data_IF_698532702666
#
_entry.id   IF_698532702666
#
_cell.length_a   1.000
_cell.length_b   1.000
_cell.length_c   1.000
_cell.angle_alpha   90.00
_cell.angle_beta   90.00
_cell.angle_gamma   90.00
#
_symmetry.space_group_name_H-M   'P 1'
#
loop_
_entity.id
_entity.type
_entity.pdbx_description
1 polymer ?
#
# COMPACT_ATOMS: atom_id res chain seq x y z
N UNK A 1 26.77 24.34 39.77
CA UNK A 1 26.11 23.58 38.84
C UNK A 1 24.55 22.82 39.47
N UNK A 2 24.09 23.15 38.86
CA UNK A 2 22.51 23.16 38.79
C UNK A 2 21.86 21.53 38.11
N UNK A 3 21.50 20.82 39.23
CA UNK A 3 21.27 19.48 38.51
C UNK A 3 19.91 19.43 37.30
N UNK A 4 20.46 19.27 36.15
CA UNK A 4 19.78 18.91 35.15
C UNK A 4 18.37 17.71 35.00
N UNK A 5 17.37 18.29 34.98
CA UNK A 5 16.32 17.51 35.57
C UNK A 5 15.94 16.64 34.56
N UNK A 6 16.24 15.51 34.95
CA UNK A 6 16.25 14.26 33.88
C UNK A 6 15.25 14.71 33.03
N UNK A 7 14.48 14.95 32.04
CA UNK A 7 13.50 14.90 30.78
C UNK A 7 12.65 13.39 31.27
N UNK A 8 11.95 13.69 31.46
CA UNK A 8 10.90 12.41 31.48
C UNK A 8 10.99 12.42 30.13
N UNK A 9 11.10 10.76 30.08
CA UNK A 9 11.05 9.79 29.01
C UNK A 9 9.99 9.44 28.73
N UNK A 10 8.66 10.18 27.02
CA UNK A 10 7.80 9.86 27.15
C UNK A 10 7.26 8.69 26.26
N UNK A 11 6.69 7.80 26.57
CA UNK A 11 5.89 6.92 25.28
C UNK A 11 5.06 7.06 24.37
N UNK A 12 5.36 6.96 23.03
CA UNK A 12 4.88 7.18 21.96
C UNK A 12 3.79 5.99 21.27
N UNK A 13 2.72 6.16 21.41
CA UNK A 13 1.84 5.46 20.12
C UNK A 13 2.48 5.29 18.87
N UNK A 14 1.94 3.91 17.91
CA UNK A 14 2.36 4.01 16.75
C UNK A 14 2.04 4.79 15.90
N UNK A 15 0.82 5.22 16.35
CA UNK A 15 -0.01 6.13 15.69
C UNK A 15 0.79 7.46 15.87
N UNK A 16 0.85 7.99 16.74
CA UNK A 16 1.35 9.05 17.35
C UNK A 16 2.97 9.30 16.91
N UNK A 17 3.72 8.62 16.92
CA UNK A 17 4.99 8.28 16.33
C UNK A 17 5.05 8.59 14.54
N UNK A 18 4.20 7.64 13.85
CA UNK A 18 4.19 7.35 12.59
C UNK A 18 3.55 9.09 12.37
N UNK A 19 2.61 9.85 12.78
CA UNK A 19 2.48 11.37 12.65
C UNK A 19 3.71 12.28 12.89
N UNK A 20 4.76 12.11 14.02
CA UNK A 20 5.84 12.40 14.13
C UNK A 20 6.87 12.59 13.02
N UNK A 21 6.38 11.27 12.28
CA UNK A 21 7.44 11.16 11.63
C UNK A 21 7.17 11.36 10.10
N UNK A 22 6.21 11.24 9.99
CA UNK A 22 5.42 12.46 9.17
C UNK A 22 5.88 13.88 8.88
N UNK A 23 5.71 14.12 10.13
CA UNK A 23 6.59 15.74 10.40
C UNK A 23 7.76 15.55 9.51
N UNK A 24 9.05 14.44 10.59
CA UNK A 24 10.13 14.61 10.53
C UNK A 24 10.66 14.66 8.72
N UNK A 25 9.63 14.23 8.05
CA UNK A 25 10.18 13.54 6.46
C UNK A 25 9.92 14.85 6.19
N UNK A 26 8.46 15.72 6.04
CA UNK A 26 8.32 16.92 5.26
C UNK A 26 9.26 18.02 5.66
N UNK A 27 10.18 18.18 7.24
CA UNK A 27 11.04 18.87 7.47
C UNK A 27 12.13 19.03 6.87
N UNK A 28 12.70 17.28 6.59
CA UNK A 28 13.84 16.84 5.78
C UNK A 28 13.77 17.03 4.10
N UNK A 29 12.76 17.03 3.72
CA UNK A 29 12.67 17.87 2.36
C UNK A 29 12.42 19.10 2.04
N UNK A 30 12.34 19.61 2.90
CA UNK A 30 12.36 21.15 2.84
C UNK A 30 14.00 21.63 3.06
N UNK A 31 14.45 20.72 4.07
CA UNK A 31 15.73 20.69 4.51
C UNK A 31 16.67 20.98 2.57
N UNK A 32 16.21 19.67 2.60
CA UNK A 32 17.12 19.01 1.12
C UNK A 32 16.96 20.07 -0.28
N UNK A 33 15.83 20.49 -0.23
CA UNK A 33 15.53 21.76 -1.35
C UNK A 33 15.70 23.01 -1.10
N UNK A 34 15.95 23.30 0.27
CA UNK A 34 16.41 24.75 0.43
C UNK A 34 17.77 24.73 0.42
N UNK A 35 18.83 23.35 0.41
CA UNK A 35 20.40 23.32 0.37
C UNK A 35 20.60 22.99 -1.53
N UNK A 36 20.01 22.30 -2.26
CA UNK A 36 19.98 22.25 -3.40
C UNK A 36 19.86 23.33 -4.33
N UNK A 37 19.05 24.41 -3.71
CA UNK A 37 18.86 26.09 -3.94
C UNK A 37 20.24 26.70 -3.85
N UNK A 38 20.53 26.89 -2.86
CA UNK A 38 22.00 27.00 -1.74
C UNK A 38 22.99 26.87 -2.70
N UNK A 39 23.32 25.61 -2.42
CA UNK A 39 25.01 25.01 -3.55
C UNK A 39 24.67 24.01 -4.36
N UNK A 40 24.22 24.36 -5.38
CA UNK A 40 23.52 23.35 -6.72
C UNK A 40 25.22 22.45 -7.08
N UNK A 41 26.37 22.79 -6.79
CA UNK A 41 27.56 22.18 -7.05
C UNK A 41 27.22 21.18 -6.00
N UNK A 42 26.59 21.04 -4.61
CA UNK A 42 27.94 19.98 -3.64
C UNK A 42 26.74 18.44 -3.99
N UNK A 43 25.54 18.84 -4.43
CA UNK A 43 25.01 17.75 -5.24
C UNK A 43 24.25 17.52 -6.69
N UNK A 44 23.64 16.57 -7.19
CA UNK A 44 23.16 16.28 -8.45
C UNK A 44 21.62 16.57 -8.59
N UNK A 45 21.27 17.61 -9.08
CA UNK A 45 19.53 18.04 -9.25
C UNK A 45 19.21 16.28 -8.97
N UNK A 46 19.52 15.51 -10.00
CA UNK A 46 18.73 14.23 -10.28
C UNK A 46 18.60 13.26 -8.42
N UNK A 47 19.98 13.15 -7.88
CA UNK A 47 20.16 12.74 -6.46
C UNK A 47 19.14 13.48 -5.40
N UNK A 48 19.07 14.66 -5.62
CA UNK A 48 18.19 15.45 -4.93
C UNK A 48 16.82 14.91 -4.78
N UNK A 49 16.58 14.96 -6.15
CA UNK A 49 15.10 14.72 -6.58
C UNK A 49 14.73 13.42 -6.04
N UNK A 50 15.79 11.82 -6.38
CA UNK A 50 15.31 10.83 -5.47
C UNK A 50 15.42 10.91 -4.07
N UNK A 51 16.05 11.24 -3.58
CA UNK A 51 15.84 11.74 -2.10
C UNK A 51 14.54 12.38 -1.99
N UNK A 52 14.27 13.32 -2.31
CA UNK A 52 12.74 13.55 -2.04
C UNK A 52 11.71 13.14 -2.22
N UNK A 53 11.88 12.23 -3.24
CA UNK A 53 10.59 11.41 -3.82
C UNK A 53 10.95 9.92 -2.65
N UNK A 54 12.07 9.63 -2.03
CA UNK A 54 12.10 9.08 -1.16
C UNK A 54 11.08 9.29 0.19
N UNK A 55 11.53 10.65 0.25
CA UNK A 55 10.64 11.35 1.39
C UNK A 55 9.46 11.56 2.05
N UNK A 56 8.99 11.92 0.08
CA UNK A 56 7.84 12.26 0.11
C UNK A 56 6.93 10.70 0.31
N UNK A 57 7.43 9.33 -0.44
CA UNK A 57 6.72 8.39 0.04
C UNK A 57 6.75 8.07 1.59
N UNK A 58 7.61 8.00 2.54
CA UNK A 58 7.50 7.98 3.34
C UNK A 58 6.75 8.31 4.50
N UNK A 59 6.84 9.88 3.92
CA UNK A 59 5.34 10.62 4.80
C UNK A 59 4.43 10.08 4.39
N UNK A 60 4.15 9.99 3.10
CA UNK A 60 2.74 9.23 2.82
C UNK A 60 2.04 7.98 3.74
N UNK A 61 3.07 7.33 3.33
CA UNK A 61 3.40 5.87 4.35
C UNK A 61 3.20 5.82 5.82
N UNK A 62 3.43 7.11 6.78
CA UNK A 62 3.57 7.40 7.74
C UNK A 62 2.21 7.98 8.24
N UNK A 63 1.47 9.21 7.46
CA UNK A 63 0.83 9.89 7.15
C UNK A 63 -0.77 8.55 6.78
N UNK A 64 -0.73 7.45 6.04
CA UNK A 64 -1.73 6.09 6.26
C UNK A 64 -1.55 5.38 7.51
N UNK A 65 -0.20 5.12 7.90
CA UNK A 65 -0.43 4.47 9.63
C UNK A 65 -0.85 5.52 10.59
N UNK A 66 -0.59 7.05 10.75
CA UNK A 66 -1.41 7.43 11.52
C UNK A 66 -2.47 7.67 11.35
N UNK A 67 -3.47 7.38 10.10
CA UNK A 67 -4.56 7.49 9.84
C UNK A 67 -5.72 6.29 9.92
N UNK A 68 -4.77 4.83 10.11
CA UNK A 68 -5.55 3.64 10.00
C UNK A 68 -6.27 3.87 11.74
N UNK A 69 -7.41 4.39 11.84
CA UNK A 69 -8.93 4.48 12.71
C UNK A 69 -8.85 2.95 12.19
N UNK A 70 -9.86 2.77 13.60
CA UNK A 70 -10.32 1.45 13.83
C UNK A 70 -11.48 1.13 13.34
N UNK A 71 -12.24 1.64 11.83
CA UNK A 71 -13.93 2.27 12.19
C UNK A 71 -14.04 1.41 10.55
N UNK A 72 -13.13 1.11 9.72
CA UNK A 72 -13.60 0.27 8.75
C UNK A 72 -14.26 -1.00 9.15
N UNK A 73 -15.46 -1.85 9.27
CA UNK A 73 -16.06 -2.68 9.60
C UNK A 73 -15.52 -3.76 8.66
N UNK A 74 -14.66 -4.55 8.48
CA UNK A 74 -14.03 -5.61 7.71
C UNK A 74 -15.40 -7.18 7.30
N UNK A 75 -15.40 -6.41 5.63
CA UNK A 75 -16.05 -6.96 4.91
C UNK A 75 -15.97 -8.21 5.17
N UNK A 76 -14.82 -8.89 5.01
CA UNK A 76 -14.11 -10.64 5.27
C UNK A 76 -13.64 -10.41 6.36
N UNK A 77 -13.74 -11.63 7.30
CA UNK A 77 -12.12 -11.94 8.24
C UNK A 77 -11.41 -11.41 8.05
N UNK A 78 -10.61 -10.57 8.71
CA UNK A 78 -9.30 -9.77 8.04
C UNK A 78 -8.40 -11.27 8.34
N UNK A 79 -7.19 -10.88 7.92
CA UNK A 79 -5.83 -12.20 7.81
C UNK A 79 -5.37 -11.71 9.14
N UNK A 80 -4.46 -12.44 9.55
CA UNK A 80 -3.43 -12.45 10.45
C UNK A 80 -2.39 -10.95 10.74
N UNK A 81 -2.36 -11.20 8.98
CA UNK A 81 -1.55 -9.27 8.97
C UNK A 81 -2.12 -8.32 8.95
N UNK A 82 -3.41 -8.66 8.46
CA UNK A 82 -4.64 -7.13 8.53
C UNK A 82 -4.28 -7.05 9.88
N UNK A 83 -4.63 -7.98 10.61
CA UNK A 83 -4.91 -8.22 12.25
C UNK A 83 -3.72 -7.39 13.15
N UNK A 84 -2.55 -7.92 12.71
CA UNK A 84 -0.98 -7.46 12.91
C UNK A 84 -0.99 -5.92 12.57
N UNK A 85 -1.50 -5.46 11.41
CA UNK A 85 -1.27 -3.90 10.75
C UNK A 85 -2.53 -3.31 11.64
N UNK A 86 -3.58 -4.05 11.81
CA UNK A 86 -4.69 -2.89 13.10
C UNK A 86 -3.62 -2.70 13.94
N UNK A 87 -3.08 -3.70 14.99
CA UNK A 87 -2.93 -3.99 16.31
C UNK A 87 -1.76 -3.01 16.57
N UNK A 88 -0.78 -2.66 15.85
CA UNK A 88 0.53 -2.14 15.06
C UNK A 88 0.15 -1.55 14.27
N UNK A 89 0.44 -0.35 14.04
CA UNK A 89 -0.01 0.18 12.75
C UNK A 89 1.56 0.41 11.89
N UNK A 90 2.24 0.81 13.19
CA UNK A 90 3.81 0.55 12.24
C UNK A 90 4.29 -0.97 11.87
N UNK A 91 4.01 -1.57 12.16
CA UNK A 91 4.75 -2.71 11.81
C UNK A 91 4.92 -2.79 10.59
N UNK A 92 4.23 -2.24 9.74
CA UNK A 92 4.04 -2.61 8.06
C UNK A 92 5.52 -1.86 7.53
N UNK A 93 5.42 -0.35 7.93
CA UNK A 93 6.39 0.41 7.51
C UNK A 93 7.89 0.13 8.35
N UNK A 94 7.75 -0.20 9.64
CA UNK A 94 8.50 -0.88 10.29
C UNK A 94 9.86 -2.10 9.70
N UNK A 95 8.85 -3.61 9.08
CA UNK A 95 9.36 -4.68 8.33
C UNK A 95 9.64 -4.15 6.55
N UNK A 96 9.65 -3.37 5.80
CA UNK A 96 9.66 -2.90 4.85
C UNK A 96 11.21 -2.01 4.56
N UNK A 97 11.16 -0.94 5.73
CA UNK A 97 12.14 -0.06 5.65
C UNK A 97 13.23 -0.56 5.65
N UNK A 98 14.17 0.09 4.84
CA UNK A 98 15.74 -0.39 4.90
C UNK A 98 16.26 -0.03 6.15
N UNK A 99 17.61 -0.60 6.42
CA UNK A 99 18.09 -0.65 7.82
C UNK A 99 18.72 0.90 7.95
N UNK A 100 19.22 1.57 7.22
CA UNK A 100 19.40 2.94 6.90
C UNK A 100 18.10 3.55 7.60
N UNK A 101 16.88 3.61 6.73
CA UNK A 101 15.94 4.08 7.61
C UNK A 101 15.01 3.66 8.42
N UNK A 102 15.47 2.53 9.46
CA UNK A 102 15.05 1.91 10.30
C UNK A 102 15.96 2.86 11.89
N UNK A 103 17.85 3.04 10.82
CA UNK A 103 18.55 3.92 11.77
C UNK A 103 17.67 5.14 12.23
N UNK A 104 17.53 5.78 11.12
CA UNK A 104 16.65 7.06 11.09
C UNK A 104 15.86 7.22 11.67
N UNK A 105 14.54 6.38 11.95
CA UNK A 105 13.73 6.07 12.61
C UNK A 105 13.96 6.51 14.43
N UNK A 106 14.57 5.59 14.68
CA UNK A 106 15.06 5.17 15.94
C UNK A 106 16.05 6.53 16.75
N UNK A 107 16.66 7.11 15.02
CA UNK A 107 17.43 8.40 16.22
C UNK A 107 16.28 9.41 15.98
N UNK A 108 16.04 9.86 15.05
CA UNK A 108 14.24 10.56 15.52
C UNK A 108 13.39 10.74 16.78
N UNK A 109 13.27 8.95 17.08
CA UNK A 109 13.04 8.88 18.17
C UNK A 109 13.80 9.14 19.75
N UNK A 110 14.84 9.14 19.41
CA UNK A 110 15.90 9.60 21.06
C UNK A 110 16.24 10.99 20.98
N UNK A 111 16.29 11.56 19.96
CA UNK A 111 16.51 12.67 19.65
C UNK A 111 15.31 13.86 20.39
N UNK A 112 13.90 12.97 20.04
CA UNK A 112 12.80 13.83 20.57
C UNK A 112 12.76 13.32 22.08
N UNK A 113 13.62 12.27 22.30
CA UNK A 113 13.15 11.85 23.91
C UNK A 113 11.69 10.88 24.31
N UNK A 114 11.45 10.12 22.83
CA UNK A 114 10.17 9.35 22.46
C UNK A 114 10.93 7.84 23.14
N UNK A 115 10.18 6.88 23.91
CA UNK A 115 10.13 5.43 24.32
C UNK A 115 9.42 4.77 23.49
N UNK A 116 9.80 4.31 22.13
CA UNK A 116 8.98 3.52 21.52
C UNK A 116 9.57 1.85 21.24
N UNK A 117 9.03 0.66 21.23
CA UNK A 117 9.24 -0.23 21.21
C UNK A 117 8.45 -0.98 19.55
N UNK A 118 9.93 -1.33 18.86
CA UNK A 118 9.88 -1.58 17.70
C UNK A 118 9.27 -2.61 17.38
N UNK A 119 8.22 -2.93 16.41
CA UNK A 119 6.98 -3.97 16.37
C UNK A 119 7.60 -5.02 16.08
N UNK A 120 6.75 -6.40 16.37
CA UNK A 120 7.91 -7.74 16.00
C UNK A 120 7.58 -7.88 14.54
N UNK A 121 8.77 -9.10 13.91
CA UNK A 121 8.57 -9.41 12.75
C UNK A 121 6.95 -9.86 12.07
N UNK A 122 6.57 -9.42 10.70
CA UNK A 122 5.20 -9.49 9.80
C UNK A 122 5.03 -10.87 10.12
N UNK A 123 3.72 -11.22 10.48
CA UNK A 123 3.37 -12.66 10.57
C UNK A 123 4.00 -13.30 9.11
N UNK A 124 4.91 -14.51 8.35
CA UNK A 124 5.01 -14.58 7.25
C UNK A 124 4.28 -15.00 6.41
N UNK A 125 4.51 -14.43 4.85
CA UNK A 125 3.23 -14.36 4.29
C UNK A 125 2.79 -16.21 4.22
N UNK A 126 1.54 -16.65 3.88
CA UNK A 126 1.52 -17.45 3.16
C UNK A 126 2.36 -18.38 1.87
N UNK A 127 3.72 -18.50 2.26
CA UNK A 127 4.32 -19.05 1.20
C UNK A 127 3.96 -19.94 0.70
N UNK A 128 2.75 -20.12 -0.46
CA UNK A 128 2.21 -21.13 -0.96
C UNK A 128 1.46 -20.78 -2.66
N UNK A 129 0.81 -21.88 -3.26
CA UNK A 129 0.44 -21.55 -4.43
C UNK A 129 -0.85 -20.38 -3.75
N UNK A 130 -1.43 -19.40 -4.21
CA UNK A 130 -2.54 -18.72 -3.98
C UNK A 130 -3.54 -19.94 -4.27
N UNK A 131 -4.38 -20.27 -2.96
CA UNK A 131 -5.37 -21.18 -2.54
C UNK A 131 -6.14 -21.68 -4.27
N UNK A 132 -6.41 -22.70 -4.51
CA UNK A 132 -7.21 -23.09 -5.94
C UNK A 132 -8.47 -22.48 -6.11
N UNK A 133 -9.39 -22.62 -4.34
CA UNK A 133 -10.46 -21.78 -4.03
C UNK A 133 -10.71 -20.74 -4.54
N UNK A 134 -9.43 -19.54 -5.00
CA UNK A 134 -9.90 -18.18 -5.43
C UNK A 134 -10.29 -18.46 -6.91
N UNK A 135 -9.75 -19.38 -7.72
CA UNK A 135 -10.08 -19.93 -9.01
C UNK A 135 -11.88 -20.60 -8.78
N UNK A 136 -11.93 -20.89 -7.76
CA UNK A 136 -13.24 -21.61 -7.82
C UNK A 136 -14.47 -20.80 -8.81
N UNK A 137 -15.24 -21.71 -9.37
CA UNK A 137 -15.99 -21.36 -10.21
C UNK A 137 -15.62 -20.55 -11.56
N UNK A 138 -13.86 -20.54 -11.67
CA UNK A 138 -13.65 -20.17 -12.99
C UNK A 138 -13.66 -21.43 -13.83
N UNK A 139 -13.71 -21.67 -15.49
CA UNK A 139 -13.81 -20.42 -15.95
C UNK A 139 -15.43 -19.18 -15.44
N UNK A 140 -15.47 -18.14 -15.65
CA UNK A 140 -17.03 -17.53 -15.34
C UNK A 140 -17.92 -18.07 -15.97
N UNK A 141 -19.35 -18.40 -15.76
CA UNK A 141 -20.18 -18.97 -16.22
C UNK A 141 -21.05 -17.17 -16.42
N UNK A 142 -21.79 -17.31 -17.25
CA UNK A 142 -22.69 -15.65 -17.65
C UNK A 142 -23.79 -16.51 -16.67
N UNK A 143 -24.50 -15.53 -15.93
CA UNK A 143 -25.17 -16.06 -14.75
C UNK A 143 -26.92 -16.15 -16.16
N UNK A 144 -27.69 -16.88 -15.49
CA UNK A 144 -28.79 -16.44 -16.24
C UNK A 144 -29.57 -15.34 -16.23
N UNK A 145 -29.71 -14.55 -17.38
CA UNK A 145 -30.53 -13.58 -17.74
C UNK A 145 -29.83 -12.61 -17.75
N UNK A 146 -28.02 -12.04 -17.56
CA UNK A 146 -26.84 -11.74 -17.73
C UNK A 146 -26.96 -11.51 -19.47
N UNK A 147 -25.97 -10.49 -19.62
CA UNK A 147 -24.79 -10.51 -21.17
C UNK A 147 -23.67 -11.10 -20.69
N UNK A 148 -22.87 -11.97 -22.08
CA UNK A 148 -22.02 -12.94 -22.16
C UNK A 148 -20.44 -11.59 -21.93
N UNK A 149 -20.13 -12.03 -20.77
CA UNK A 149 -18.83 -11.62 -20.63
C UNK A 149 -17.62 -11.09 -22.11
N UNK A 150 -16.91 -10.36 -22.45
CA UNK A 150 -16.06 -10.22 -23.91
C UNK A 150 -15.54 -11.84 -23.60
N UNK A 151 -14.98 -12.57 -24.30
CA UNK A 151 -14.05 -13.78 -24.34
C UNK A 151 -12.93 -12.99 -23.49
N UNK A 152 -12.33 -11.96 -23.62
CA UNK A 152 -10.77 -11.06 -23.25
C UNK A 152 -11.29 -10.63 -21.91
N UNK A 153 -12.48 -10.38 -21.52
CA UNK A 153 -12.54 -10.39 -19.71
C UNK A 153 -13.09 -11.74 -19.34
N UNK A 154 -12.87 -13.11 -19.56
CA UNK A 154 -13.08 -14.27 -19.18
C UNK A 154 -11.73 -14.98 -19.16
N UNK A 155 -10.81 -14.35 -18.96
CA UNK A 155 -9.26 -14.77 -18.88
C UNK A 155 -8.36 -14.38 -17.80
N UNK A 156 -7.59 -15.28 -17.18
CA UNK A 156 -6.66 -14.51 -16.32
C UNK A 156 -5.72 -14.04 -16.77
N UNK A 157 -5.45 -12.83 -16.58
CA UNK A 157 -4.64 -11.95 -17.27
C UNK A 157 -3.16 -11.92 -16.13
N UNK A 158 -1.79 -12.55 -16.67
CA UNK A 158 -0.73 -12.35 -16.00
C UNK A 158 -0.19 -10.70 -16.54
N UNK A 159 0.04 -9.91 -15.48
CA UNK A 159 0.51 -8.34 -15.21
C UNK A 159 1.99 -8.24 -14.74
N UNK A 160 2.80 -7.98 -15.44
CA UNK A 160 3.61 -6.71 -14.44
C UNK A 160 3.18 -5.96 -13.21
N UNK A 161 4.01 -5.39 -12.67
CA UNK A 161 4.01 -3.92 -11.71
C UNK A 161 3.10 -2.80 -12.38
N UNK A 162 4.32 -2.42 -13.97
CA UNK A 162 4.12 -1.74 -14.46
C UNK A 162 2.29 -1.48 -15.36
N UNK A 163 1.96 -2.70 -16.20
CA UNK A 163 0.83 -3.29 -16.30
C UNK A 163 -0.36 -3.26 -15.58
N UNK A 164 -0.06 -3.69 -13.79
CA UNK A 164 -0.70 -3.47 -13.53
C UNK A 164 -1.34 -2.43 -12.68
N UNK A 165 0.07 -1.46 -12.57
CA UNK A 165 -0.61 -0.14 -12.23
C UNK A 165 -1.00 0.81 -12.99
N UNK A 166 -0.83 0.60 -14.11
CA UNK A 166 -1.63 1.58 -15.01
C UNK A 166 -3.32 1.11 -15.19
N UNK A 167 -3.36 -0.23 -14.79
CA UNK A 167 -5.17 -0.41 -14.52
C UNK A 167 -5.15 0.23 -14.09
N UNK A 168 -4.66 -0.33 -12.79
CA UNK A 168 -5.12 1.07 -11.40
C UNK A 168 -5.35 2.43 -11.61
N UNK A 169 -4.26 3.19 -12.34
CA UNK A 169 -4.35 4.49 -13.04
C UNK A 169 -5.67 4.86 -14.02
N UNK A 170 -6.03 3.36 -14.81
CA UNK A 170 -7.42 4.37 -15.85
C UNK A 170 -8.41 3.99 -15.10
N UNK A 171 -8.33 3.13 -14.12
CA UNK A 171 -9.94 2.78 -13.17
C UNK A 171 -10.00 4.60 -12.56
N UNK A 172 -9.15 4.69 -12.12
CA UNK A 172 -9.07 6.14 -11.32
C UNK A 172 -9.25 7.21 -12.15
N UNK A 173 -8.59 6.85 -13.64
CA UNK A 173 -9.36 8.33 -14.06
C UNK A 173 -10.43 8.32 -14.80
N UNK A 174 -10.99 6.97 -14.73
CA UNK A 174 -12.76 6.65 -15.00
C UNK A 174 -13.33 6.57 -13.87
N UNK A 175 -13.00 7.03 -12.85
CA UNK A 175 -13.58 6.87 -11.75
C UNK A 175 -14.89 5.89 -11.44
N UNK A 176 -14.28 4.45 -12.12
CA UNK A 176 -14.63 3.36 -12.29
C UNK A 176 -15.37 2.73 -10.60
N UNK A 177 -14.61 3.57 -9.40
CA UNK A 177 -14.64 2.79 -8.00
C UNK A 177 -14.14 1.09 -7.53
N UNK A 178 -13.33 0.88 -7.14
CA UNK A 178 -12.77 0.06 -6.33
C UNK A 178 -11.11 -0.24 -7.24
N UNK A 179 -9.97 0.31 -6.53
CA UNK A 179 -8.81 0.85 -7.08
C UNK A 179 -8.53 2.01 -6.65
N UNK A 180 -7.60 2.59 -6.33
CA UNK A 180 -7.03 3.50 -6.44
C UNK A 180 -5.31 3.63 -6.70
N UNK A 181 -4.92 4.66 -7.57
CA UNK A 181 -3.54 4.35 -8.31
C UNK A 181 -2.79 5.19 -7.36
N UNK A 182 -2.08 4.71 -6.52
CA UNK A 182 -1.53 5.26 -5.38
C UNK A 182 0.03 5.03 -5.45
N UNK A 183 0.90 5.65 -5.04
CA UNK A 183 2.44 5.63 -5.42
C UNK A 183 2.71 4.35 -4.74
N UNK A 184 2.02 4.74 -3.68
CA UNK A 184 1.95 3.74 -1.89
C UNK A 184 2.17 2.10 -2.99
N UNK A 185 0.60 1.92 -3.65
CA UNK A 185 0.65 0.65 -4.17
C UNK A 185 1.75 -0.08 -5.60
N UNK A 186 2.77 0.87 -6.27
CA UNK A 186 3.51 1.03 -6.94
C UNK A 186 4.80 0.98 -6.46
N UNK A 187 5.10 2.05 -5.01
CA UNK A 187 6.35 1.75 -4.19
C UNK A 187 6.21 0.10 -3.54
N UNK A 188 5.70 -0.82 -3.32
CA UNK A 188 5.41 -1.84 -2.63
C UNK A 188 4.70 -2.81 -3.32
N UNK A 189 4.94 -3.09 -4.22
CA UNK A 189 4.36 -3.88 -5.55
C UNK A 189 5.93 -4.85 -5.58
N UNK A 190 5.92 -6.13 -6.02
CA UNK A 190 7.52 -6.73 -6.04
C UNK A 190 7.35 -6.29 -7.76
N UNK A 191 9.02 -5.87 -8.08
CA UNK A 191 9.23 -5.65 -9.55
C UNK A 191 9.45 -6.96 -10.83
N UNK A 192 9.80 -7.66 -9.74
CA UNK A 192 10.28 -8.77 -10.28
C UNK A 192 8.52 -10.06 -10.68
N UNK A 193 7.69 -9.85 -9.96
CA UNK A 193 7.01 -10.62 -9.86
C UNK A 193 5.24 -11.03 -10.98
N UNK A 194 5.13 -11.60 -11.09
CA UNK A 194 3.68 -11.91 -11.83
C UNK A 194 3.02 -11.05 -10.70
N UNK A 195 1.61 -10.50 -11.34
CA UNK A 195 0.73 -10.05 -10.78
C UNK A 195 -0.66 -10.67 -11.85
N UNK A 196 -2.15 -10.75 -11.01
CA UNK A 196 -2.67 -12.08 -11.84
C UNK A 196 -4.29 -10.95 -11.49
N UNK A 197 -4.92 -10.54 -12.74
CA UNK A 197 -6.17 -10.21 -12.49
C UNK A 197 -7.01 -11.15 -13.44
N UNK A 198 -8.43 -11.55 -12.45
CA UNK A 198 -9.26 -12.35 -13.16
C UNK A 198 -10.59 -11.71 -12.66
N UNK A 199 -11.70 -12.07 -13.63
CA UNK A 199 -13.42 -11.46 -13.02
C UNK A 199 -13.38 -11.94 -12.09
N UNK A 200 -14.66 -11.61 -11.27
CA UNK A 200 -14.93 -11.96 -10.07
C UNK A 200 -16.37 -12.29 -10.20
N UNK A 201 -16.62 -13.73 -10.29
CA UNK A 201 -17.77 -14.37 -10.41
C UNK A 201 -19.15 -14.16 -9.57
N UNK A 202 -18.84 -13.54 -8.28
CA UNK A 202 -19.39 -13.06 -7.42
C UNK A 202 -21.06 -11.74 -7.70
N UNK A 203 -20.09 -10.95 -8.32
CA UNK A 203 -20.74 -9.49 -9.11
C UNK A 203 -21.36 -9.78 -9.86
N UNK A 204 -21.21 -10.85 -11.18
CA UNK A 204 -22.36 -10.93 -11.98
C UNK A 204 -23.28 -11.26 -11.75
N UNK A 205 -23.82 -11.76 -10.18
CA UNK A 205 -25.07 -12.18 -9.96
C UNK A 205 -26.08 -11.40 -9.82
N UNK A 206 -25.75 -9.75 -9.61
CA UNK A 206 -26.25 -9.07 -8.46
C UNK A 206 -26.67 -8.04 -9.50
N UNK A 207 -28.11 -7.21 -9.64
CA UNK A 207 -29.01 -6.56 -9.93
C UNK A 207 -28.82 -6.10 -11.77
N UNK A 208 -29.60 -6.65 -12.46
CA UNK A 208 -30.42 -6.31 -13.47
C UNK A 208 -29.13 -6.39 -14.92
N UNK A 209 -30.55 -6.56 -16.41
CA UNK A 209 -29.74 -6.49 -17.68
C UNK A 209 -29.81 -5.00 -17.83
N UNK A 210 -28.29 -4.60 -18.12
CA UNK A 210 -28.10 -3.14 -18.96
C UNK A 210 -28.01 -2.29 -18.06
N UNK A 211 -28.17 -1.81 -16.74
CA UNK A 211 -27.79 -0.41 -15.59
C UNK A 211 -26.00 -0.21 -16.23
N UNK A 212 -26.00 0.48 -17.69
CA UNK A 212 -25.00 1.26 -18.32
C UNK A 212 -23.62 1.05 -17.68
N UNK A 213 -23.24 0.31 -16.70
CA UNK A 213 -21.90 -0.45 -16.39
C UNK A 213 -20.59 -0.09 -17.35
N UNK A 214 -20.20 1.00 -17.49
CA UNK A 214 -19.24 1.18 -18.41
C UNK A 214 -17.72 0.25 -17.72
N UNK A 215 -17.78 -0.63 -16.54
CA UNK A 215 -16.82 -1.63 -16.64
C UNK A 215 -17.54 -3.18 -15.64
N UNK A 216 -16.32 -3.74 -15.62
CA UNK A 216 -16.65 -5.18 -14.67
C UNK A 216 -15.39 -5.06 -13.25
N UNK A 217 -15.78 -6.02 -12.10
CA UNK A 217 -15.13 -6.14 -11.66
C UNK A 217 -14.30 -7.09 -11.64
N UNK A 218 -12.80 -6.95 -11.30
CA UNK A 218 -11.63 -8.34 -11.45
C UNK A 218 -11.30 -8.49 -10.03
N UNK A 219 -10.91 -9.58 -9.22
CA UNK A 219 -10.33 -9.03 -8.63
C UNK A 219 -8.62 -9.40 -9.40
N UNK A 220 -7.71 -9.08 -7.88
CA UNK A 220 -6.59 -9.00 -8.51
C UNK A 220 -5.52 -10.03 -7.27
N UNK A 221 -5.07 -10.53 -7.62
CA UNK A 221 -3.99 -11.08 -6.68
C UNK A 221 -2.46 -10.57 -7.23
N UNK A 222 -1.85 -10.00 -6.51
CA UNK A 222 -0.53 -9.00 -6.05
C UNK A 222 0.72 -9.33 -5.06
N UNK A 223 1.59 -9.61 -5.76
CA UNK A 223 2.81 -10.06 -4.76
C UNK A 223 3.37 -8.81 -4.48
N UNK A 224 3.54 -8.33 -3.06
CA UNK A 224 4.25 -7.69 -2.37
C UNK A 224 5.75 -7.39 -2.18
N UNK A 225 6.84 -6.36 -2.02
CA UNK A 225 7.93 -6.59 -1.62
C UNK A 225 8.50 -7.59 -1.11
N UNK A 226 7.75 -7.80 0.05
CA UNK A 226 8.17 -8.49 1.24
C UNK A 226 7.80 -10.03 0.22
N UNK A 227 7.41 -10.37 -0.14
CA UNK A 227 7.03 -11.43 -1.05
C UNK A 227 6.02 -12.12 -0.76
N UNK A 228 5.01 -11.11 0.21
CA UNK A 228 3.14 -11.54 0.38
C UNK A 228 2.40 -11.46 -1.05
N UNK A 229 1.39 -12.61 -0.84
CA UNK A 229 0.12 -12.37 -1.67
C UNK A 229 -0.94 -11.90 -1.23
N UNK A 230 -1.27 -10.61 -1.78
CA UNK A 230 -2.71 -9.71 -1.51
C UNK A 230 -3.19 -9.89 -2.25
N UNK A 231 -5.21 -9.99 -1.63
CA UNK A 231 -5.86 -9.75 -2.80
C UNK A 231 -6.40 -8.85 -2.65
N UNK A 232 -7.34 -7.91 -3.64
CA UNK A 232 -8.11 -7.13 -4.14
C UNK A 232 -9.42 -6.78 -5.40
N UNK A 233 -9.49 -5.75 -4.95
CA UNK A 233 -10.93 -5.38 -6.14
C UNK A 233 -10.44 -4.81 -7.07
N UNK A 234 -10.49 -4.64 -8.47
CA UNK A 234 -10.06 -3.51 -9.37
C UNK A 234 -11.19 -3.80 -10.45
N UNK A 235 -12.14 -2.44 -10.55
CA UNK A 235 -12.83 -2.46 -11.35
C UNK A 235 -11.86 -1.89 -13.13
N UNK A 236 -12.31 -2.90 -13.99
CA UNK A 236 -11.78 -2.49 -15.18
C UNK A 236 -12.74 -2.09 -16.13
N UNK A 237 -12.57 -1.32 -17.50
CA UNK A 237 -13.25 -0.38 -18.50
C UNK A 237 -13.88 -1.44 -19.35
N UNK A 238 -14.72 -1.58 -19.76
CA UNK A 238 -15.81 -1.99 -21.19
C UNK A 238 -15.27 -1.39 -22.11
N UNK A 239 -14.51 -1.75 -23.01
CA UNK A 239 -14.39 -1.18 -24.29
C UNK A 239 -15.55 -1.24 -25.12
#
# INVERSE_FOLDING_TARGET
MTPRARARVREISDTELAAFLAHEALLEIRVLARRAKMSPEEASPAEVIDQIDELADFCRDMQAAATLRQTTPWRHAPSRREQAMHDRPMIYPWNVASEERRAWILRRIDEAGYQWTPPPALPTPLKGVPPLSLLAGWPVKTPPGCRPLPRRARCLKALDRDGLFALYQQAQQLQLGLGTASPWLYAHLRPDAIHYLFPDPRIYGGSGPDAGRRSWECRVLVRMIDGEQVYGSLAVHRP
#
